data_IF_462962936250
#
_entry.id   IF_462962936250
#
_cell.length_a   1.000
_cell.length_b   1.000
_cell.length_c   1.000
_cell.angle_alpha   90.00
_cell.angle_beta   90.00
_cell.angle_gamma   90.00
#
_symmetry.space_group_name_H-M   'P 1'
#
loop_
_entity.id
_entity.type
_entity.pdbx_description
1 polymer ?
#
# COMPACT_ATOMS: atom_id res chain seq x y z
N UNK A 1 -25.50 -8.03 -4.93
CA UNK A 1 -25.19 -6.84 -5.80
C UNK A 1 -23.91 -6.29 -5.57
N UNK A 2 -23.15 -6.85 -7.00
CA UNK A 2 -21.77 -6.84 -6.91
C UNK A 2 -20.59 -5.99 -6.18
N UNK A 3 -19.91 -6.70 -5.34
CA UNK A 3 -19.21 -5.86 -4.39
C UNK A 3 -17.54 -6.14 -4.59
N UNK A 4 -17.29 -6.49 -5.81
CA UNK A 4 -15.94 -6.20 -6.36
C UNK A 4 -16.02 -5.63 -8.28
N UNK A 5 -14.82 -4.76 -7.72
CA UNK A 5 -15.18 -4.03 -9.08
C UNK A 5 -13.78 -4.35 -9.90
N UNK A 6 -13.18 -4.49 -11.08
CA UNK A 6 -11.71 -4.21 -11.58
C UNK A 6 -11.41 -2.93 -12.10
N UNK A 7 -10.82 -2.31 -11.88
CA UNK A 7 -10.84 -1.39 -13.30
C UNK A 7 -9.63 -1.56 -14.47
N UNK A 8 -10.12 -1.02 -15.55
CA UNK A 8 -9.34 -1.14 -16.66
C UNK A 8 -7.88 -1.43 -16.51
N UNK A 9 -7.15 -0.17 -15.56
CA UNK A 9 -6.05 -0.25 -15.32
C UNK A 9 -5.11 -0.96 -14.73
N UNK A 10 -6.18 -1.72 -13.98
CA UNK A 10 -5.43 -3.23 -13.04
C UNK A 10 -4.84 -4.36 -14.21
N UNK A 11 -6.12 -4.83 -14.96
CA UNK A 11 -6.17 -5.22 -16.04
C UNK A 11 -4.95 -5.16 -17.04
N UNK A 12 -4.83 -3.71 -17.41
CA UNK A 12 -3.66 -3.33 -17.94
C UNK A 12 -2.57 -3.67 -17.94
N UNK A 13 -2.01 -3.35 -15.96
CA UNK A 13 -0.93 -3.20 -15.69
C UNK A 13 -0.59 -4.84 -15.21
N UNK A 14 -1.43 -5.94 -15.14
CA UNK A 14 -1.11 -7.15 -15.09
C UNK A 14 -1.10 -7.84 -16.28
N UNK A 15 -1.51 -7.50 -17.50
CA UNK A 15 -1.26 -7.76 -18.78
C UNK A 15 -0.18 -7.53 -18.95
N UNK A 16 0.57 -6.38 -19.26
CA UNK A 16 1.78 -5.61 -19.47
C UNK A 16 3.17 -6.39 -18.30
N UNK A 17 2.67 -6.72 -17.05
CA UNK A 17 3.98 -7.61 -16.55
C UNK A 17 3.55 -9.43 -16.97
N UNK A 18 2.61 -9.88 -16.98
CA UNK A 18 2.73 -10.87 -17.69
C UNK A 18 2.95 -11.08 -19.10
N UNK A 19 3.03 -10.35 -20.03
CA UNK A 19 3.78 -10.28 -21.21
C UNK A 19 5.30 -9.99 -21.29
N UNK A 20 5.77 -8.90 -20.19
CA UNK A 20 6.91 -8.75 -19.75
C UNK A 20 7.42 -9.97 -19.28
N UNK A 21 6.98 -10.64 -18.11
CA UNK A 21 7.32 -11.65 -17.22
C UNK A 21 6.09 -12.36 -16.52
N UNK A 22 5.65 -13.23 -16.92
CA UNK A 22 4.41 -14.29 -16.45
C UNK A 22 5.05 -14.86 -15.11
N UNK A 23 5.69 -15.00 -14.63
CA UNK A 23 6.47 -15.71 -13.23
C UNK A 23 5.74 -14.64 -12.50
N UNK A 24 6.50 -13.43 -12.40
CA UNK A 24 6.47 -12.49 -11.49
C UNK A 24 5.26 -11.76 -11.65
N UNK A 25 4.64 -11.66 -12.77
CA UNK A 25 2.88 -11.61 -12.57
C UNK A 25 1.83 -12.17 -11.70
N UNK A 26 2.24 -13.61 -11.92
CA UNK A 26 2.14 -14.61 -10.60
C UNK A 26 2.30 -14.44 -9.21
N UNK A 27 3.85 -13.88 -9.22
CA UNK A 27 4.12 -14.05 -7.31
C UNK A 27 3.60 -12.72 -6.93
N UNK A 28 3.64 -11.45 -7.87
CA UNK A 28 3.32 -10.36 -7.44
C UNK A 28 0.97 -10.31 -7.27
N UNK A 29 0.74 -11.14 -8.30
CA UNK A 29 -0.61 -10.92 -7.93
C UNK A 29 -0.93 -12.55 -6.30
N UNK A 30 0.08 -13.04 -6.25
CA UNK A 30 -0.69 -13.68 -5.14
C UNK A 30 0.21 -13.53 -3.89
N UNK A 31 1.33 -12.53 -4.02
CA UNK A 31 1.76 -11.19 -2.72
C UNK A 31 0.05 -10.24 -2.48
N UNK A 32 0.00 -9.55 -3.55
CA UNK A 32 -1.20 -8.93 -3.71
C UNK A 32 -2.59 -9.44 -2.78
N UNK A 33 -2.72 -11.13 -2.95
CA UNK A 33 -4.20 -11.71 -2.33
C UNK A 33 -3.90 -11.94 -1.47
N UNK A 34 -2.10 -12.15 -0.73
CA UNK A 34 -2.14 -12.74 0.40
C UNK A 34 -2.32 -11.44 1.27
N UNK A 35 -1.69 -10.44 0.81
CA UNK A 35 -1.77 -8.80 1.70
C UNK A 35 -2.98 -8.60 1.59
N UNK A 36 -4.02 -8.17 0.60
CA UNK A 36 -5.57 -7.96 0.72
C UNK A 36 -6.13 -8.86 1.44
N UNK A 37 -6.18 -10.32 1.89
CA UNK A 37 -6.47 -11.40 2.49
C UNK A 37 -6.31 -10.74 3.83
N UNK A 38 -5.55 -10.90 4.55
CA UNK A 38 -4.70 -9.66 5.56
C UNK A 38 -5.74 -8.65 6.00
N UNK A 39 -6.21 -7.66 5.13
CA UNK A 39 -6.57 -6.60 5.51
C UNK A 39 -8.31 -7.14 6.04
N UNK A 40 -8.59 -8.15 5.34
CA UNK A 40 -10.37 -8.66 5.01
C UNK A 40 -10.10 -9.48 6.15
N UNK A 41 -9.35 -10.53 6.72
CA UNK A 41 -9.35 -11.06 7.84
C UNK A 41 -9.71 -10.52 9.34
N UNK A 42 -8.85 -9.21 8.71
CA UNK A 42 -9.13 -8.39 9.75
C UNK A 42 -9.96 -7.80 10.30
N UNK A 43 -11.03 -7.16 9.23
CA UNK A 43 -12.04 -6.51 9.07
C UNK A 43 -13.29 -7.71 9.37
N UNK A 44 -13.05 -8.74 9.27
CA UNK A 44 -13.84 -9.68 9.49
C UNK A 44 -13.70 -9.91 11.21
N UNK A 45 -12.76 -10.28 11.85
CA UNK A 45 -12.54 -10.06 13.21
C UNK A 45 -12.87 -9.42 14.15
N UNK A 46 -12.99 -7.94 13.37
CA UNK A 46 -12.93 -6.82 14.22
C UNK A 46 -14.65 -6.90 14.06
N UNK A 47 -15.65 -7.40 12.89
CA UNK A 47 -16.90 -7.25 12.54
C UNK A 47 -17.34 -5.86 12.14
N UNK A 48 -16.25 -5.11 10.81
CA UNK A 48 -16.73 -4.57 9.93
C UNK A 48 -17.30 -4.83 8.64
N UNK A 49 -17.97 -4.02 8.21
CA UNK A 49 -18.60 -4.38 7.17
C UNK A 49 -18.12 -3.86 5.66
N UNK A 50 -17.86 -4.54 5.31
CA UNK A 50 -16.95 -4.41 3.84
C UNK A 50 -18.29 -4.31 2.55
N UNK A 51 -18.31 -2.66 2.24
CA UNK A 51 -19.35 -2.32 0.89
C UNK A 51 -18.53 -2.60 0.02
N UNK A 52 -17.63 -2.27 -0.34
CA UNK A 52 -17.36 -2.53 -2.11
C UNK A 52 -15.96 -2.62 -1.98
N UNK A 53 -14.97 -3.68 -2.85
CA UNK A 53 -13.85 -3.59 -3.26
C UNK A 53 -13.51 -3.60 -4.39
N UNK A 54 -12.41 -2.12 -4.79
CA UNK A 54 -11.93 -2.02 -5.74
C UNK A 54 -10.41 -2.12 -6.39
N UNK A 55 -10.14 -3.00 -7.32
CA UNK A 55 -9.01 -3.44 -7.56
C UNK A 55 -8.51 -2.41 -8.60
N UNK A 56 -7.75 -1.47 -8.22
CA UNK A 56 -6.97 -0.46 -9.36
C UNK A 56 -5.45 -1.11 -9.49
N UNK A 57 -5.17 -0.26 -10.44
CA UNK A 57 -3.54 -0.34 -11.04
C UNK A 57 -2.90 0.15 -9.53
N UNK A 58 -3.33 0.70 -9.10
CA UNK A 58 -2.37 1.08 -7.48
C UNK A 58 -2.71 0.84 -6.42
N UNK A 59 -3.40 -0.89 -6.28
CA UNK A 59 -3.80 -1.84 -5.23
C UNK A 59 -5.28 -1.75 -5.25
N UNK A 60 -5.45 -2.84 -3.76
CA UNK A 60 -7.14 -2.17 -3.88
C UNK A 60 -7.32 -1.35 -3.22
N UNK A 61 -8.69 -0.81 -3.31
CA UNK A 61 -9.16 0.10 -2.80
C UNK A 61 -10.64 -0.75 -1.60
N UNK A 62 -10.11 -0.42 -0.71
CA UNK A 62 -11.68 -0.94 0.29
C UNK A 62 -12.50 -0.13 0.93
N UNK A 63 -13.85 0.02 0.53
CA UNK A 63 -14.67 0.67 0.93
C UNK A 63 -15.34 0.02 2.49
N UNK A 64 -15.38 0.35 3.60
CA UNK A 64 -15.79 0.27 4.46
C UNK A 64 -17.01 0.81 5.71
N UNK A 65 -17.99 0.29 6.23
CA UNK A 65 -18.63 1.12 7.18
C UNK A 65 -17.77 2.06 8.01
N UNK A 66 -18.31 2.81 8.47
CA UNK A 66 -17.24 3.79 9.91
C UNK A 66 -16.31 2.81 11.08
N UNK A 67 -15.51 3.08 11.13
CA UNK A 67 -14.42 2.65 11.84
C UNK A 67 -14.03 3.06 12.67
N UNK A 68 -13.72 2.72 14.55
CA UNK A 68 -13.22 3.11 15.28
C UNK A 68 -11.75 2.83 15.26
N UNK A 69 -11.12 3.67 15.69
CA UNK A 69 -9.82 3.97 15.44
C UNK A 69 -8.66 2.98 16.41
N UNK A 70 -9.61 2.58 17.17
CA UNK A 70 -8.83 0.73 17.11
C UNK A 70 -9.26 0.07 16.23
N UNK A 71 -9.65 0.04 15.38
CA UNK A 71 -9.92 -0.74 14.30
C UNK A 71 -9.24 -0.83 12.98
N UNK A 72 -9.15 0.43 12.83
CA UNK A 72 -8.47 1.39 11.78
C UNK A 72 -7.14 0.84 11.74
N UNK A 73 -6.61 0.79 12.87
CA UNK A 73 -4.79 1.19 13.39
C UNK A 73 -4.81 -0.92 13.15
N UNK A 74 -5.81 -2.05 13.48
CA UNK A 74 -5.56 -3.33 13.20
C UNK A 74 -5.39 -3.87 12.19
N UNK A 75 -6.73 -3.33 10.70
CA UNK A 75 -7.12 -3.53 9.72
C UNK A 75 -5.98 -2.72 8.59
N UNK A 76 -5.36 -1.96 9.64
CA UNK A 76 -4.34 -1.06 8.34
C UNK A 76 -2.94 -1.64 8.39
N UNK A 77 -2.64 -2.37 9.96
CA UNK A 77 -1.63 -3.14 10.28
C UNK A 77 -1.52 -4.97 9.61
N UNK A 78 -2.97 -4.88 9.63
CA UNK A 78 -3.39 -6.40 9.17
C UNK A 78 -2.84 -7.38 7.63
N UNK A 79 -2.76 -6.19 6.68
CA UNK A 79 -2.20 -6.45 5.26
C UNK A 79 -0.87 -6.51 5.06
N UNK A 80 0.02 -5.59 5.67
CA UNK A 80 1.88 -5.83 5.65
C UNK A 80 2.06 -6.73 6.87
N UNK A 81 1.11 -6.80 7.73
CA UNK A 81 1.80 -8.11 8.85
C UNK A 81 1.62 -9.43 8.07
N UNK A 82 0.26 -10.07 7.47
CA UNK A 82 0.47 -10.87 6.74
C UNK A 82 1.33 -10.89 5.63
N UNK A 83 1.78 -9.93 4.52
CA UNK A 83 2.82 -10.16 3.66
C UNK A 83 4.45 -10.83 4.46
N UNK A 84 4.53 -9.77 5.38
CA UNK A 84 5.86 -10.15 6.02
C UNK A 84 5.58 -11.41 6.75
N UNK A 85 4.49 -12.31 7.08
CA UNK A 85 4.66 -13.25 7.55
C UNK A 85 5.06 -14.57 6.42
N UNK A 86 4.33 -14.31 5.62
CA UNK A 86 4.20 -15.31 4.27
C UNK A 86 5.48 -15.11 4.01
N UNK A 87 6.06 -13.77 3.84
CA UNK A 87 7.66 -13.57 3.25
C UNK A 87 8.63 -14.02 4.00
N UNK A 88 8.15 -14.17 5.21
CA UNK A 88 9.25 -14.57 6.24
C UNK A 88 9.07 -16.16 6.33
N UNK A 89 8.07 -17.07 5.67
CA UNK A 89 7.68 -18.42 5.92
C UNK A 89 8.13 -19.06 4.57
N UNK A 90 8.00 -18.65 3.64
CA UNK A 90 8.09 -18.86 2.34
C UNK A 90 9.40 -18.18 1.99
N UNK A 91 10.49 -17.54 2.68
CA UNK A 91 11.57 -17.47 2.12
C UNK A 91 12.57 -18.14 1.45
N UNK A 92 12.59 -19.64 1.80
CA UNK A 92 13.75 -20.33 1.46
C UNK A 92 13.28 -21.09 -0.15
N UNK A 93 11.76 -21.16 -0.03
CA UNK A 93 11.03 -22.12 -0.69
C UNK A 93 10.74 -20.81 -1.67
N UNK A 94 10.53 -20.25 -1.55
CA UNK A 94 10.33 -18.82 -2.95
C UNK A 94 10.81 -17.62 -2.58
N UNK A 95 12.06 -17.28 -2.98
CA UNK A 95 12.73 -16.33 -2.66
C UNK A 95 12.28 -14.94 -3.27
N UNK A 96 12.00 -15.38 -4.29
CA UNK A 96 10.84 -13.91 -5.46
C UNK A 96 9.83 -13.80 -4.88
N UNK A 97 8.62 -14.73 -4.51
CA UNK A 97 7.37 -14.49 -3.35
C UNK A 97 7.96 -13.64 -2.50
N UNK A 98 9.08 -13.89 -1.93
CA UNK A 98 8.93 -13.16 -0.77
C UNK A 98 9.71 -12.22 -0.45
N UNK A 99 10.56 -11.37 -1.66
CA UNK A 99 10.98 -10.30 -1.80
C UNK A 99 9.60 -9.35 -2.33
N UNK A 100 9.04 -9.66 -3.05
CA UNK A 100 8.14 -9.11 -3.76
C UNK A 100 6.70 -9.07 -2.59
N UNK A 101 6.96 -9.93 -1.84
CA UNK A 101 5.92 -9.80 -0.87
C UNK A 101 6.07 -8.68 0.84
N UNK A 102 7.72 -8.48 0.88
CA UNK A 102 8.19 -7.76 1.09
C UNK A 102 8.53 -6.17 0.53
N UNK A 103 8.67 -6.02 -0.73
CA UNK A 103 8.29 -5.06 -0.79
C UNK A 103 7.28 -4.32 -0.77
N UNK A 104 5.86 -4.68 -1.33
CA UNK A 104 4.76 -4.68 -0.86
C UNK A 104 4.31 -4.10 0.48
N UNK A 105 4.93 -4.64 1.13
CA UNK A 105 4.67 -4.57 2.77
C UNK A 105 5.38 -3.13 3.18
N UNK A 106 6.95 -3.04 2.56
CA UNK A 106 7.44 -1.99 2.80
C UNK A 106 7.18 -0.57 2.24
N UNK A 107 6.26 -1.04 1.19
CA UNK A 107 5.71 0.10 0.46
C UNK A 107 4.68 1.27 1.28
N UNK A 108 3.50 -0.26 1.41
CA UNK A 108 2.61 0.27 2.38
C UNK A 108 2.38 0.41 3.79
N UNK A 109 3.88 0.36 4.66
CA UNK A 109 3.90 0.37 5.73
C UNK A 109 4.75 2.05 5.66
N UNK A 110 4.86 3.00 4.35
CA UNK A 110 5.43 4.33 4.49
C UNK A 110 4.41 5.05 5.11
N UNK A 111 5.09 6.05 5.63
CA UNK A 111 3.86 6.93 6.79
C UNK A 111 2.97 7.92 5.56
N UNK A 112 2.40 7.32 4.87
CA UNK A 112 1.91 8.46 3.19
C UNK A 112 0.56 7.52 3.48
N UNK A 113 -0.55 8.84 3.77
CA UNK A 113 -2.17 8.46 3.31
C UNK A 113 -2.38 8.82 2.11
N UNK A 114 -2.96 7.65 1.42
CA UNK A 114 -3.85 6.63 1.83
C UNK A 114 -2.98 5.20 2.17
N UNK A 115 -1.87 5.54 2.05
CA UNK A 115 -1.25 3.74 2.58
C UNK A 115 -1.48 3.53 3.92
N UNK A 116 -1.50 2.20 4.20
CA UNK A 116 -1.77 1.39 5.25
C UNK A 116 -0.73 1.75 6.38
N UNK A 117 0.47 2.22 6.36
CA UNK A 117 1.25 2.68 7.06
C UNK A 117 0.38 4.42 7.68
N UNK A 118 0.51 5.17 6.63
CA UNK A 118 -0.80 6.54 6.98
C UNK A 118 -1.59 6.55 7.85
N UNK A 119 -2.47 5.51 7.32
CA UNK A 119 -4.27 5.01 8.06
C UNK A 119 -3.97 4.62 9.30
N UNK A 120 -2.66 3.62 9.83
CA UNK A 120 -2.50 3.14 10.74
C UNK A 120 -1.87 4.19 11.54
N UNK A 121 -0.85 5.09 11.27
CA UNK A 121 -0.20 6.41 11.60
C UNK A 121 -1.57 7.44 11.98
N UNK A 122 -2.34 7.82 11.14
CA UNK A 122 -3.94 8.25 10.99
C UNK A 122 -4.22 8.43 12.67
N UNK A 123 -5.12 6.69 12.56
CA UNK A 123 -5.89 6.12 13.62
C UNK A 123 -5.02 6.14 15.10
N UNK A 124 -3.58 5.95 15.07
CA UNK A 124 -2.72 5.99 16.47
C UNK A 124 -2.93 7.55 17.05
N UNK A 125 -2.77 8.49 16.11
CA UNK A 125 -2.71 9.74 16.31
C UNK A 125 -3.77 10.63 17.27
N UNK A 126 -4.87 10.41 16.45
CA UNK A 126 -6.28 10.55 16.26
C UNK A 126 -6.66 9.52 17.76
N UNK A 127 -6.29 9.08 18.89
CA UNK A 127 -6.71 8.94 19.83
C UNK A 127 -5.99 9.88 21.01
N UNK A 128 -5.17 11.10 20.68
CA UNK A 128 -4.53 11.62 21.60
C UNK A 128 -4.56 12.95 21.15
N UNK A 129 -4.54 13.74 20.14
CA UNK A 129 -4.81 14.51 19.27
C UNK A 129 -6.09 15.09 18.82
N UNK A 130 -6.45 16.18 18.36
CA UNK A 130 -7.50 16.79 17.41
C UNK A 130 -7.25 16.51 16.05
N UNK A 131 -8.10 16.30 15.22
CA UNK A 131 -8.11 15.99 13.90
C UNK A 131 -7.18 17.04 13.29
N UNK A 132 -7.17 18.45 13.43
CA UNK A 132 -6.39 19.15 12.62
C UNK A 132 -4.90 19.18 12.87
N UNK A 133 -4.44 18.85 13.88
CA UNK A 133 -3.03 18.37 14.38
C UNK A 133 -2.88 17.26 13.58
N UNK A 134 -3.45 16.25 13.54
CA UNK A 134 -3.31 15.55 13.09
C UNK A 134 -2.80 15.05 11.19
N UNK A 135 -3.77 15.93 10.79
CA UNK A 135 -3.89 16.16 9.31
C UNK A 135 -2.53 17.32 9.53
N UNK A 136 -2.56 17.83 9.92
CA UNK A 136 -0.99 19.01 9.83
C UNK A 136 0.48 18.04 10.08
N UNK A 137 -0.01 16.81 10.62
CA UNK A 137 1.34 15.88 11.00
C UNK A 137 1.75 15.07 9.81
N UNK A 138 0.20 14.89 8.99
CA UNK A 138 0.43 13.39 7.83
C UNK A 138 0.90 14.41 6.80
N UNK A 139 0.35 15.50 6.23
CA UNK A 139 0.77 16.70 5.95
C UNK A 139 2.65 16.67 5.55
N UNK A 140 3.09 17.27 6.57
CA UNK A 140 4.38 17.21 7.02
C UNK A 140 5.00 15.85 6.89
N UNK A 141 4.54 14.39 7.21
CA UNK A 141 4.71 13.01 6.85
C UNK A 141 5.14 12.73 5.28
N UNK A 142 3.98 13.51 4.58
CA UNK A 142 3.93 12.98 3.00
C UNK A 142 4.69 14.21 2.45
N UNK A 143 5.38 15.56 2.99
CA UNK A 143 6.27 16.23 2.38
C UNK A 143 7.20 15.78 2.70
N UNK A 144 7.58 15.61 3.95
CA UNK A 144 9.47 14.67 4.53
C UNK A 144 9.63 12.92 3.42
N UNK A 145 8.72 12.61 3.39
CA UNK A 145 8.88 11.31 2.90
C UNK A 145 8.88 11.32 1.23
N UNK A 146 7.83 11.89 0.64
CA UNK A 146 8.34 12.38 -0.73
C UNK A 146 9.14 13.18 -1.02
N UNK A 147 10.18 13.82 -0.23
CA UNK A 147 10.54 14.62 -0.78
C UNK A 147 12.01 13.92 -0.08
N UNK A 148 12.48 13.04 0.52
CA UNK A 148 13.53 12.04 0.69
C UNK A 148 13.39 10.84 -0.45
N UNK A 149 12.27 10.40 -0.63
CA UNK A 149 12.58 9.02 -1.92
C UNK A 149 12.34 10.26 -3.35
N UNK A 150 12.37 11.42 -3.70
CA UNK A 150 12.32 11.63 -4.55
C UNK A 150 14.22 12.26 -4.90
N UNK A 151 14.33 12.92 -3.75
CA UNK A 151 16.35 12.70 -3.44
C UNK A 151 17.28 11.71 -3.69
N UNK A 152 16.68 10.91 -2.79
CA UNK A 152 17.17 9.52 -2.92
C UNK A 152 17.29 8.67 -4.24
N UNK A 153 15.56 8.93 -5.26
CA UNK A 153 15.55 8.45 -6.22
C UNK A 153 16.82 9.54 -7.27
N UNK A 154 16.55 10.76 -7.43
CA UNK A 154 17.39 11.72 -8.12
C UNK A 154 19.33 11.33 -7.57
N UNK A 155 19.22 11.01 -6.43
CA UNK A 155 20.94 10.62 -6.09
C UNK A 155 21.24 9.28 -6.58
N UNK A 156 20.62 8.15 -6.78
CA UNK A 156 20.59 6.94 -7.26
C UNK A 156 20.85 6.63 -8.94
N UNK A 157 20.08 7.82 -9.29
CA UNK A 157 19.91 8.02 -11.12
C UNK A 157 21.31 8.72 -11.26
N UNK A 158 22.18 10.10 -10.85
CA UNK A 158 23.05 10.31 -10.52
C UNK A 158 24.57 9.77 -10.32
N UNK A 159 24.39 8.58 -9.41
CA UNK A 159 25.63 8.08 -8.65
C UNK A 159 25.67 6.82 -9.42
N UNK A 160 24.72 6.00 -9.78
CA UNK A 160 24.64 5.05 -10.53
C UNK A 160 24.32 4.02 -11.34
N UNK A 161 24.16 5.53 -12.25
CA UNK A 161 23.32 5.05 -13.63
C UNK A 161 22.40 4.68 -13.56
N UNK A 162 21.36 4.61 -12.83
CA UNK A 162 20.41 3.78 -12.45
C UNK A 162 19.13 4.01 -13.53
N UNK A 163 19.68 4.52 -14.27
CA UNK A 163 18.23 5.21 -14.95
C UNK A 163 17.27 6.11 -14.39
N UNK A 164 16.07 6.11 -15.17
CA UNK A 164 14.83 6.99 -15.03
C UNK A 164 13.85 5.82 -14.10
N UNK A 165 14.04 4.99 -13.81
CA UNK A 165 13.21 4.17 -12.85
C UNK A 165 13.16 4.44 -11.66
N UNK A 166 14.02 5.17 -10.94
CA UNK A 166 13.69 5.32 -9.68
C UNK A 166 12.98 6.35 -9.36
N UNK A 167 13.53 7.26 -9.95
CA UNK A 167 12.23 8.71 -10.23
C UNK A 167 11.04 8.07 -10.67
N UNK A 168 10.68 7.00 -11.84
CA UNK A 168 9.58 6.98 -11.95
C UNK A 168 8.45 6.18 -10.51
N UNK A 169 9.25 5.40 -10.21
CA UNK A 169 9.05 5.25 -8.58
C UNK A 169 8.49 5.60 -7.88
N UNK A 170 9.11 6.85 -7.56
CA UNK A 170 9.10 8.14 -6.30
C UNK A 170 7.97 8.45 -6.97
N UNK A 171 7.82 9.19 -8.52
CA UNK A 171 6.70 9.52 -8.93
C UNK A 171 5.19 8.74 -8.80
N UNK A 172 5.24 7.69 -9.22
CA UNK A 172 4.32 6.81 -8.97
C UNK A 172 3.83 7.17 -7.16
N UNK A 173 4.55 6.84 -6.25
CA UNK A 173 4.17 6.70 -4.81
C UNK A 173 3.52 8.12 -5.12
N UNK A 174 4.45 9.50 -5.37
CA UNK A 174 3.71 10.92 -5.23
C UNK A 174 2.54 11.02 -5.47
N UNK A 175 2.16 10.29 -6.63
CA UNK A 175 0.51 10.62 -7.17
C UNK A 175 -0.23 9.97 -6.34
N UNK A 176 -0.17 8.11 -5.42
CA UNK A 176 -0.86 7.94 -5.06
C UNK A 176 -0.98 8.67 -3.59
N UNK A 177 0.22 9.31 -3.02
CA UNK A 177 -0.04 10.15 -2.30
C UNK A 177 -1.17 12.02 -2.06
N UNK A 178 -0.94 11.92 -3.39
CA UNK A 178 -1.80 13.15 -4.07
C UNK A 178 -3.08 13.16 -4.28
N UNK A 179 -3.68 11.91 -4.39
CA UNK A 179 -4.89 11.60 -4.76
C UNK A 179 -5.17 11.26 -3.09
N UNK A 180 -4.91 11.61 -2.07
CA UNK A 180 -4.93 11.72 -0.59
C UNK A 180 -5.41 13.02 0.03
N UNK A 181 -4.81 13.84 -0.41
CA UNK A 181 -4.16 15.76 -0.01
C UNK A 181 -5.96 16.04 -0.26
N UNK A 182 -5.85 15.65 -1.58
CA UNK A 182 -7.87 16.10 -2.32
C UNK A 182 -9.00 16.10 -0.91
N UNK A 183 -8.64 14.44 -0.18
CA UNK A 183 -9.84 14.12 0.98
C UNK A 183 -9.28 15.14 2.18
N UNK A 184 -8.47 15.15 2.78
CA UNK A 184 -8.33 15.91 3.88
C UNK A 184 -7.97 17.08 4.39
#
# INVERSE_FOLDING_TARGET
>A
MRRLSVTPGFVASACLLAWYQWEICLWFLLALAIHEAGHLLALALTRVSVQRITLAAGGAKIQTAEMTYRQEWICAAAGPAASIVFAGLLLRLCPTFSLISLGLAAINLLPLYPMDGGRALRAILLRRLPPDQVNAILRLCVWVTCSTLMLGACWLTAQYQAGLWPIFLALVLLCRAGEAAEVL
#
